data_IF_431014867345
#
_entry.id   IF_431014867345
#
_cell.length_a   1.000
_cell.length_b   1.000
_cell.length_c   1.000
_cell.angle_alpha   90.00
_cell.angle_beta   90.00
_cell.angle_gamma   90.00
#
_symmetry.space_group_name_H-M   'P 1'
#
loop_
_entity.id
_entity.type
_entity.pdbx_description
1 polymer ?
#
# COMPACT_ATOMS: atom_id res chain seq x y z
N UNK A 1 -16.88 -10.90 7.50
CA UNK A 1 -15.73 -11.17 6.04
C UNK A 1 -15.21 -12.35 6.39
N UNK A 2 -14.45 -13.27 5.27
CA UNK A 2 -13.25 -13.83 5.71
C UNK A 2 -12.60 -14.01 6.18
N UNK A 3 -11.57 -14.77 6.45
CA UNK A 3 -10.29 -14.72 7.01
C UNK A 3 -9.33 -13.87 6.29
N UNK A 4 -8.41 -12.78 6.96
CA UNK A 4 -7.68 -11.67 6.23
C UNK A 4 -6.05 -12.54 6.18
N UNK A 5 -6.09 -12.53 4.42
CA UNK A 5 -4.54 -13.78 4.40
C UNK A 5 -3.40 -12.88 4.05
N UNK A 6 -3.55 -11.60 3.64
CA UNK A 6 -2.19 -10.61 3.48
C UNK A 6 -2.36 -9.32 3.86
N UNK A 7 -1.43 -8.33 3.80
CA UNK A 7 -1.89 -6.71 3.78
C UNK A 7 -0.79 -6.46 2.61
N UNK A 8 -1.15 -5.86 1.45
CA UNK A 8 -0.24 -4.86 1.10
C UNK A 8 -0.25 -3.44 1.67
N UNK A 9 0.74 -2.80 1.76
CA UNK A 9 1.12 -1.57 1.94
C UNK A 9 1.95 -0.67 1.21
N UNK A 10 1.72 -0.01 1.18
CA UNK A 10 2.53 1.69 0.49
C UNK A 10 3.22 2.11 0.78
N UNK A 11 4.59 2.35 0.68
CA UNK A 11 5.52 3.09 0.84
C UNK A 11 5.44 4.57 1.55
N UNK A 12 5.73 5.39 0.42
CA UNK A 12 5.94 6.60 0.65
C UNK A 12 4.51 7.48 0.88
N UNK A 13 4.37 8.35 2.17
CA UNK A 13 3.12 8.77 2.56
C UNK A 13 2.44 7.79 3.46
N UNK A 14 2.63 6.47 3.50
CA UNK A 14 1.95 5.44 4.08
C UNK A 14 2.59 5.03 4.80
N UNK A 15 3.95 4.37 4.86
CA UNK A 15 4.98 3.84 6.48
C UNK A 15 6.07 4.94 6.55
N UNK A 16 6.30 6.40 5.81
CA UNK A 16 7.17 7.34 6.13
C UNK A 16 6.72 8.36 5.00
N UNK A 17 7.94 9.59 5.45
CA UNK A 17 8.01 10.39 4.16
C UNK A 17 8.20 11.60 4.90
N UNK A 18 8.39 12.74 4.03
CA UNK A 18 8.24 13.96 4.16
C UNK A 18 7.67 14.98 3.29
N UNK A 19 6.25 15.90 3.51
CA UNK A 19 5.50 16.71 2.56
C UNK A 19 5.92 16.92 1.50
N UNK A 20 5.78 16.41 -0.11
CA UNK A 20 6.43 16.97 -0.82
C UNK A 20 7.91 16.67 -1.40
N UNK A 21 8.68 15.86 -1.05
CA UNK A 21 9.58 15.25 -1.11
C UNK A 21 9.79 13.90 -1.24
N UNK A 22 10.42 13.40 -2.59
CA UNK A 22 10.58 12.20 -2.54
C UNK A 22 11.69 11.59 -1.71
N UNK A 23 11.69 10.52 -1.34
CA UNK A 23 13.05 10.14 -0.17
C UNK A 23 12.94 8.85 -0.94
N UNK A 24 14.31 8.55 -1.19
CA UNK A 24 15.14 7.38 -1.08
C UNK A 24 15.24 6.85 -0.22
N UNK A 25 15.83 5.15 0.10
CA UNK A 25 16.32 4.49 0.83
C UNK A 25 17.52 5.20 1.85
N UNK A 26 17.77 5.14 3.12
CA UNK A 26 18.04 6.13 4.01
C UNK A 26 18.09 7.39 4.31
N UNK A 27 17.38 8.04 2.89
CA UNK A 27 16.77 9.11 3.21
C UNK A 27 15.44 9.18 4.01
N UNK A 28 14.48 7.96 4.13
CA UNK A 28 13.21 8.01 4.51
C UNK A 28 12.90 7.91 5.75
N UNK A 29 12.17 8.80 6.07
CA UNK A 29 11.57 8.95 7.79
C UNK A 29 10.74 8.13 7.77
N UNK A 30 10.63 6.91 8.56
CA UNK A 30 10.11 6.16 9.25
C UNK A 30 8.87 6.92 10.27
N UNK A 31 7.18 6.79 10.15
CA UNK A 31 6.68 7.11 11.07
C UNK A 31 6.49 6.06 12.33
N UNK A 32 6.68 6.48 13.78
CA UNK A 32 6.97 5.94 14.67
C UNK A 32 6.39 4.68 15.12
N UNK A 33 5.26 4.83 14.38
CA UNK A 33 4.43 3.30 14.79
C UNK A 33 4.35 2.38 13.87
N UNK A 34 4.65 2.29 12.85
CA UNK A 34 5.30 1.73 11.57
C UNK A 34 5.78 0.08 11.77
N UNK A 35 6.93 -0.04 12.53
CA UNK A 35 7.29 -1.42 13.05
C UNK A 35 6.54 -2.21 14.13
N UNK A 36 5.64 -1.40 14.85
CA UNK A 36 5.00 -2.14 15.77
C UNK A 36 3.52 -2.37 14.98
N UNK A 37 3.49 -1.66 14.37
CA UNK A 37 2.11 -2.47 13.40
C UNK A 37 2.16 -3.29 12.57
N UNK A 38 2.97 -3.54 12.08
CA UNK A 38 3.85 -4.61 11.08
C UNK A 38 3.48 -6.03 12.13
N UNK A 39 4.37 -5.77 13.19
CA UNK A 39 4.91 -6.89 13.84
C UNK A 39 3.64 -7.30 14.57
N UNK A 40 2.51 -6.84 14.79
CA UNK A 40 1.02 -7.20 15.63
C UNK A 40 0.10 -7.63 14.26
N UNK A 41 0.46 -7.17 13.09
CA UNK A 41 -0.23 -7.68 11.74
C UNK A 41 0.38 -8.86 11.20
N UNK A 42 1.53 -9.26 11.84
CA UNK A 42 2.57 -10.56 11.37
C UNK A 42 2.17 -11.55 12.78
N UNK A 43 1.99 -11.16 13.72
CA UNK A 43 1.69 -12.28 15.08
C UNK A 43 0.26 -12.74 14.81
N UNK A 44 -0.66 -12.08 13.84
CA UNK A 44 -1.43 -12.60 13.52
C UNK A 44 -1.82 -13.64 12.64
N UNK A 45 -0.40 -14.15 11.81
CA UNK A 45 -0.60 -14.41 10.55
C UNK A 45 -0.42 -13.97 9.17
N UNK A 46 -0.26 -12.82 9.21
CA UNK A 46 -0.83 -12.02 8.02
C UNK A 46 0.46 -11.88 7.33
N UNK A 47 0.76 -12.10 5.64
CA UNK A 47 1.65 -11.94 5.31
C UNK A 47 1.71 -10.44 4.99
N UNK A 48 2.86 -9.59 5.04
CA UNK A 48 2.86 -8.11 4.91
C UNK A 48 4.20 -8.40 3.54
N UNK A 49 3.56 -7.19 2.51
CA UNK A 49 3.65 -7.36 1.11
C UNK A 49 4.01 -5.55 1.14
N UNK A 50 5.00 -5.14 0.49
CA UNK A 50 5.05 -3.86 -0.35
C UNK A 50 4.41 -3.95 -1.70
N UNK A 51 3.66 -2.23 -2.03
CA UNK A 51 3.56 -2.53 -3.17
C UNK A 51 3.45 -1.00 -4.12
N UNK A 52 4.83 -0.23 -4.26
CA UNK A 52 5.21 1.00 -4.26
C UNK A 52 5.58 1.44 -5.65
N UNK A 53 5.39 1.97 -6.41
CA UNK A 53 5.66 3.21 -7.29
C UNK A 53 6.93 3.75 -6.97
N UNK A 54 8.38 3.05 -7.87
CA UNK A 54 9.71 3.53 -7.72
C UNK A 54 10.59 4.19 -8.93
N UNK A 55 10.28 5.18 -9.89
CA UNK A 55 10.49 5.46 -10.83
C UNK A 55 12.09 6.12 -10.83
N UNK A 56 12.41 6.36 -9.59
CA UNK A 56 14.07 7.26 -9.74
C UNK A 56 14.47 5.74 -10.10
N UNK A 57 14.45 4.42 -10.02
CA UNK A 57 15.09 3.49 -10.38
C UNK A 57 15.41 3.28 -11.84
N UNK A 58 14.27 3.53 -12.58
CA UNK A 58 14.59 3.67 -14.09
C UNK A 58 15.29 5.25 -14.21
N UNK A 59 15.66 5.92 -13.71
CA UNK A 59 16.18 7.19 -13.84
C UNK A 59 17.79 7.42 -13.34
N UNK A 60 18.14 5.76 -12.70
CA UNK A 60 19.38 5.54 -12.34
C UNK A 60 19.29 6.37 -10.40
N UNK A 61 18.59 7.47 -10.30
CA UNK A 61 18.59 8.64 -8.88
C UNK A 61 18.77 7.08 -7.18
N UNK A 62 18.12 5.80 -8.03
CA UNK A 62 18.39 4.56 -7.05
C UNK A 62 18.32 3.59 -7.27
N UNK A 63 18.38 2.58 -6.09
CA UNK A 63 18.83 0.88 -6.48
C UNK A 63 17.57 -0.18 -5.87
N UNK A 64 17.29 -1.08 -6.54
CA UNK A 64 16.42 -2.28 -6.10
C UNK A 64 16.59 -2.64 -4.60
N UNK A 65 17.58 -2.56 -4.60
CA UNK A 65 18.60 -3.52 -3.83
C UNK A 65 17.90 -2.75 -2.42
N UNK A 66 18.21 -1.10 -2.42
CA UNK A 66 18.65 -0.42 -1.46
C UNK A 66 16.99 -0.09 -0.60
N UNK A 67 15.75 -0.39 -2.32
CA UNK A 67 14.45 -0.33 -1.08
C UNK A 67 14.26 -2.04 -0.49
N UNK A 68 14.60 -2.97 -1.29
CA UNK A 68 14.40 -4.26 -0.70
C UNK A 68 15.06 -4.62 1.27
N UNK A 69 16.12 -4.20 1.13
CA UNK A 69 16.93 -3.62 2.49
C UNK A 69 16.36 -3.01 3.38
N UNK A 70 15.81 -1.39 3.05
CA UNK A 70 15.00 -0.99 3.65
C UNK A 70 13.79 -1.50 4.08
N UNK A 71 12.94 -2.05 3.25
CA UNK A 71 11.39 -2.79 3.80
C UNK A 71 11.68 -4.12 4.37
N UNK A 72 12.50 -4.61 3.98
CA UNK A 72 12.35 -6.03 4.92
C UNK A 72 13.29 -5.47 6.36
N UNK A 73 13.81 -4.97 6.47
CA UNK A 73 14.47 -4.03 7.95
C UNK A 73 12.92 -3.35 8.61
N UNK A 74 12.32 -3.27 8.01
CA UNK A 74 11.03 -2.73 8.57
C UNK A 74 9.87 -4.01 9.10
N UNK A 75 10.32 -4.89 8.41
CA UNK A 75 9.62 -6.38 8.78
C UNK A 75 8.63 -6.32 7.23
N UNK A 76 8.81 -6.36 6.53
CA UNK A 76 8.21 -6.71 5.11
C UNK A 76 8.52 -8.26 4.89
N UNK A 77 7.49 -9.16 3.92
CA UNK A 77 8.24 -9.81 3.94
C UNK A 77 8.29 -10.70 2.69
N UNK A 78 7.68 -9.87 1.86
CA UNK A 78 7.88 -9.61 0.42
C UNK A 78 7.83 -8.36 -0.53
N UNK A 79 8.72 -8.01 -1.41
CA UNK A 79 8.87 -6.63 -1.65
C UNK A 79 7.92 -6.70 -3.42
N UNK A 80 6.93 -6.34 -3.68
CA UNK A 80 6.66 -5.79 -4.63
C UNK A 80 7.10 -4.44 -5.20
N UNK A 81 7.66 -3.94 -6.11
CA UNK A 81 7.64 -2.30 -6.68
C UNK A 81 7.90 -2.42 -8.17
N UNK A 82 7.60 -1.38 -8.83
CA UNK A 82 7.85 -0.90 -9.83
C UNK A 82 8.90 0.52 -10.23
N UNK A 83 9.27 -0.26 -11.23
CA UNK A 83 10.34 0.90 -11.32
C UNK A 83 10.68 1.72 -12.37
N UNK A 84 9.07 1.68 -13.11
CA UNK A 84 9.10 2.14 -14.33
C UNK A 84 8.47 3.92 -14.17
N UNK A 85 8.40 4.28 -15.25
CA UNK A 85 8.24 5.99 -15.69
C UNK A 85 7.14 5.64 -15.76
N UNK A 86 6.23 6.86 -15.88
CA UNK A 86 5.00 6.94 -16.47
C UNK A 86 5.08 6.91 -17.83
N UNK A 87 3.91 6.43 -18.84
CA UNK A 87 3.76 6.17 -20.02
C UNK A 87 4.25 5.08 -20.32
N UNK A 88 5.56 4.42 -20.13
CA UNK A 88 5.79 3.01 -20.31
C UNK A 88 5.08 1.91 -20.99
N UNK A 89 3.73 1.75 -20.33
CA UNK A 89 3.18 0.51 -21.10
C UNK A 89 3.29 -0.36 -19.87
N UNK A 90 4.05 -0.25 -18.84
CA UNK A 90 4.15 -1.25 -17.99
C UNK A 90 2.58 -2.07 -17.02
N UNK A 91 2.38 -3.33 -16.81
CA UNK A 91 1.27 -3.34 -16.00
C UNK A 91 1.18 -3.20 -15.05
N UNK A 92 2.59 -3.09 -14.09
CA UNK A 92 2.68 -3.00 -12.23
C UNK A 92 2.68 -1.67 -12.22
N UNK A 93 2.60 -0.40 -12.60
CA UNK A 93 2.51 1.21 -12.30
C UNK A 93 1.16 1.08 -11.65
N UNK A 94 0.98 1.37 -10.55
CA UNK A 94 -0.28 1.82 -10.02
C UNK A 94 -0.56 3.00 -10.73
N UNK A 95 -2.49 3.18 -11.19
CA UNK A 95 -3.12 2.40 -10.83
C UNK A 95 -3.80 0.80 -11.02
N UNK A 96 -2.49 0.57 -11.87
CA UNK A 96 -2.91 -0.64 -12.38
C UNK A 96 -2.66 -1.72 -11.45
N UNK A 97 -3.14 -3.11 -11.16
CA UNK A 97 -3.01 -4.11 -10.70
C UNK A 97 -2.22 -5.05 -10.76
N UNK A 98 -1.57 -4.74 -11.59
CA UNK A 98 -0.45 -5.95 -11.87
C UNK A 98 0.59 -5.91 -10.47
N UNK A 99 1.16 -5.13 -9.81
CA UNK A 99 1.55 -5.84 -8.49
C UNK A 99 1.08 -6.72 -7.36
N UNK A 100 -0.26 -6.45 -7.34
CA UNK A 100 -1.38 -7.73 -6.78
C UNK A 100 -1.50 -8.51 -7.21
N UNK A 101 -2.08 -8.72 -8.49
CA UNK A 101 -1.82 -9.64 -9.67
C UNK A 101 -1.07 -10.78 -9.46
N UNK A 102 0.55 -10.14 -9.68
CA UNK A 102 1.86 -10.74 -9.23
C UNK A 102 1.89 -11.39 -7.94
N UNK A 103 1.94 -10.66 -6.76
CA UNK A 103 1.91 -11.34 -5.51
C UNK A 103 0.85 -12.67 -5.16
N UNK A 104 0.01 -12.31 -5.60
CA UNK A 104 -1.32 -13.40 -5.60
C UNK A 104 -0.95 -14.73 -6.05
N UNK A 105 -0.38 -14.47 -7.60
CA UNK A 105 0.33 -15.77 -8.41
C UNK A 105 1.09 -16.44 -7.66
N UNK A 106 2.03 -15.48 -6.97
CA UNK A 106 3.50 -16.09 -6.33
C UNK A 106 3.05 -16.81 -4.85
N UNK A 107 2.30 -16.06 -4.14
CA UNK A 107 2.41 -16.60 -2.79
C UNK A 107 1.24 -17.18 -2.31
N UNK A 108 -0.06 -17.59 -3.96
CA UNK A 108 -1.57 -18.49 -3.54
C UNK A 108 -2.44 -17.58 -2.99
N UNK A 109 -2.30 -16.13 -2.61
CA UNK A 109 -3.36 -15.33 -2.64
C UNK A 109 -5.04 -15.38 -2.74
N UNK A 110 -5.69 -15.26 -2.41
CA UNK A 110 -6.99 -15.29 -2.50
C UNK A 110 -7.32 -13.24 -2.66
N UNK A 111 -7.66 -12.75 -3.49
CA UNK A 111 -7.33 -11.22 -3.53
C UNK A 111 -8.34 -10.58 -2.80
N UNK A 112 -9.18 -11.21 -2.65
CA UNK A 112 -10.82 -10.90 -2.02
C UNK A 112 -10.18 -10.85 -0.48
N UNK A 113 -9.52 -11.60 -0.10
CA UNK A 113 -9.28 -11.83 1.26
C UNK A 113 -7.89 -10.69 1.97
N UNK A 114 -7.41 -10.07 1.11
CA UNK A 114 -6.30 -9.38 1.15
C UNK A 114 -6.49 -8.08 1.36
N UNK A 115 -5.76 -7.22 2.15
CA UNK A 115 -6.47 -5.62 2.17
C UNK A 115 -5.11 -4.76 1.52
N UNK A 116 -5.37 -4.05 1.39
CA UNK A 116 -4.57 -2.61 0.42
C UNK A 116 -4.54 -1.51 1.17
N UNK A 117 -3.66 -0.81 1.75
CA UNK A 117 -3.03 0.07 2.64
C UNK A 117 -2.68 1.56 1.80
N UNK A 118 -2.77 2.23 1.52
CA UNK A 118 -2.01 3.78 0.85
C UNK A 118 -2.47 4.68 1.40
N UNK A 119 -1.88 5.94 0.50
CA UNK A 119 -2.25 6.94 0.77
C UNK A 119 -3.14 8.04 0.07
N UNK A 120 -2.95 7.25 -1.38
CA UNK A 120 -2.76 7.71 -2.73
C UNK A 120 -4.31 7.11 -3.23
N UNK A 121 -4.74 7.96 -4.10
CA UNK A 121 -6.44 6.90 -4.73
C UNK A 121 -5.84 6.50 -5.99
N UNK A 122 -4.84 6.68 -6.58
CA UNK A 122 -4.15 4.99 -7.27
C UNK A 122 -4.15 3.91 -6.43
N UNK A 123 -3.79 3.86 -5.07
CA UNK A 123 -3.71 2.61 -4.41
C UNK A 123 -4.84 1.99 -4.57
N UNK A 124 -5.80 2.68 -4.01
CA UNK A 124 -7.36 2.30 -3.83
C UNK A 124 -7.75 2.15 -4.79
N UNK A 125 -7.64 2.24 -6.66
CA UNK A 125 -8.18 1.59 -7.88
C UNK A 125 -7.28 0.65 -8.11
N UNK A 126 -6.26 0.44 -8.05
CA UNK A 126 -5.67 -0.80 -7.92
C UNK A 126 -6.04 -1.73 -7.11
N UNK A 127 -6.29 -1.55 -6.01
CA UNK A 127 -7.00 -2.53 -5.12
C UNK A 127 -8.71 -2.65 -5.52
N UNK A 128 -8.63 -1.74 -5.98
CA UNK A 128 -10.46 -1.66 -6.63
C UNK A 128 -10.42 -2.81 -7.51
N UNK A 129 -9.43 -2.58 -8.82
CA UNK A 129 -9.71 -3.46 -9.90
C UNK A 129 -9.10 -5.21 -9.51
N UNK A 130 -8.13 -5.52 -8.42
CA UNK A 130 -7.54 -6.35 -8.09
C UNK A 130 -9.32 -7.16 -6.74
N UNK A 131 -9.91 -6.47 -7.09
CA UNK A 131 -10.76 -7.05 -5.74
C UNK A 131 -10.33 -7.47 -4.24
N UNK A 132 -9.41 -6.15 -4.06
CA UNK A 132 -8.63 -6.03 -2.58
C UNK A 132 -10.27 -5.25 -1.55
N UNK A 133 -9.68 -5.40 -0.31
CA UNK A 133 -10.20 -4.76 0.79
C UNK A 133 -9.35 -3.10 0.77
N UNK A 134 -9.62 -1.88 0.36
CA UNK A 134 -9.21 -0.96 0.46
C UNK A 134 -9.12 0.00 1.78
N UNK A 135 -8.03 0.09 2.26
CA UNK A 135 -7.83 1.00 3.18
C UNK A 135 -7.20 2.58 2.89
N UNK A 136 -7.66 3.80 2.63
CA UNK A 136 -6.96 5.28 2.56
C UNK A 136 -6.58 5.90 4.14
N UNK A 137 -5.16 5.58 3.94
CA UNK A 137 -4.36 6.36 5.61
C UNK A 137 -4.56 8.12 5.01
N UNK A 138 -4.45 8.74 6.27
CA UNK A 138 -4.81 9.83 6.37
C UNK A 138 -3.06 10.73 6.06
N UNK A 139 -2.23 10.24 6.26
CA UNK A 139 -0.81 10.27 6.50
C UNK A 139 -0.56 10.65 4.58
N UNK A 140 0.67 11.60 4.26
CA UNK A 140 1.19 11.53 3.18
C UNK A 140 0.01 12.43 2.14
N UNK A 141 -0.58 11.90 1.33
CA UNK A 141 -1.76 12.46 0.46
C UNK A 141 -2.95 12.56 0.75
N UNK A 142 -3.13 11.30 1.44
CA UNK A 142 -4.38 10.79 1.70
C UNK A 142 -5.80 11.80 2.57
N UNK A 143 -5.20 12.87 3.23
CA UNK A 143 -6.31 13.93 2.94
C UNK A 143 -6.39 14.48 2.11
N UNK A 144 -5.64 14.98 1.31
CA UNK A 144 -6.01 15.70 0.16
C UNK A 144 -6.31 15.22 -0.71
N UNK A 145 -6.25 13.76 -1.26
CA UNK A 145 -6.76 12.41 -1.81
C UNK A 145 -8.53 12.72 -1.57
N UNK A 146 -8.25 12.54 -0.51
CA UNK A 146 -9.77 12.80 0.19
C UNK A 146 -10.57 13.28 -0.10
N UNK A 147 -10.06 14.59 -0.15
CA UNK A 147 -10.86 15.73 -0.38
C UNK A 147 -11.31 16.12 -1.47
N UNK A 148 -10.53 15.62 -2.54
CA UNK A 148 -10.65 15.65 -4.54
C UNK A 148 -12.07 14.64 -4.29
N UNK A 149 -11.82 13.71 -3.60
CA UNK A 149 -13.27 12.83 -3.47
C UNK A 149 -14.61 13.58 -3.68
N UNK A 150 -14.28 14.21 -2.23
CA UNK A 150 -15.41 14.47 -1.54
C UNK A 150 -15.57 16.34 -2.54
N UNK A 151 -15.22 17.15 -3.26
CA UNK A 151 -14.92 18.38 -4.09
C UNK A 151 -15.56 17.20 -5.65
N UNK A 152 -15.48 16.10 -5.77
CA UNK A 152 -16.41 15.82 -7.18
C UNK A 152 -15.21 15.58 -8.25
N UNK A 153 -14.41 15.88 -7.85
CA UNK A 153 -12.94 15.67 -8.96
C UNK A 153 -12.53 14.00 -9.52
N UNK A 154 -12.92 12.99 -8.81
CA UNK A 154 -12.74 11.70 -9.54
C UNK A 154 -13.55 11.32 -10.48
N UNK A 155 -13.33 10.96 -11.39
CA UNK A 155 -14.54 10.37 -12.42
C UNK A 155 -14.08 8.74 -12.94
N UNK A 156 -15.33 8.11 -13.88
CA UNK A 156 -14.87 6.89 -13.84
C UNK A 156 -14.82 5.58 -12.42
N UNK A 157 -14.03 4.86 -12.78
CA UNK A 157 -13.03 4.07 -11.58
C UNK A 157 -12.39 4.72 -10.63
N UNK A 158 -12.07 5.87 -10.77
CA UNK A 158 -11.62 6.75 -9.50
C UNK A 158 -12.86 7.39 -8.60
N UNK A 159 -13.73 7.22 -9.39
CA UNK A 159 -15.22 7.34 -8.31
C UNK A 159 -15.41 6.24 -7.39
N UNK A 160 -15.21 4.78 -8.61
CA UNK A 160 -15.60 3.84 -7.60
C UNK A 160 -14.98 3.05 -6.78
N UNK A 161 -13.57 3.74 -6.67
CA UNK A 161 -12.44 2.98 -6.01
C UNK A 161 -12.62 3.70 -4.00
N UNK A 162 -14.01 3.93 -3.62
CA UNK A 162 -14.09 4.87 -2.29
C UNK A 162 -13.37 3.62 -1.46
N UNK A 163 -12.75 3.97 -0.38
CA UNK A 163 -11.76 3.41 0.52
C UNK A 163 -13.20 2.47 1.62
N UNK A 164 -13.34 1.08 1.85
CA UNK A 164 -13.86 0.39 2.67
C UNK A 164 -13.34 1.12 4.49
N UNK A 165 -12.33 1.69 4.57
CA UNK A 165 -12.12 2.36 6.02
C UNK A 165 -10.69 3.53 5.31
N UNK A 166 -11.11 5.29 6.16
CA UNK A 166 -10.74 5.87 6.36
C UNK A 166 -9.62 5.82 7.67
N UNK A 167 -8.76 5.62 7.37
CA UNK A 167 -7.76 5.36 8.79
C UNK A 167 -6.85 6.32 9.09
N UNK A 168 -6.43 7.21 10.29
CA UNK A 168 -5.74 8.17 9.95
C UNK A 168 -4.44 8.20 10.43
N UNK A 169 -3.85 6.67 10.09
CA UNK A 169 -2.10 6.25 9.73
C UNK A 169 -2.39 5.23 10.00
N UNK A 170 -0.98 4.53 9.53
CA UNK A 170 -1.36 2.49 9.73
C UNK A 170 -1.37 2.00 11.15
N UNK A 171 -1.24 2.87 12.41
CA UNK A 171 -1.61 2.34 13.65
C UNK A 171 -3.06 1.93 13.71
N UNK A 172 -4.21 2.95 13.24
CA UNK A 172 -5.22 2.71 12.84
C UNK A 172 -5.73 1.62 12.22
N UNK A 173 -5.01 1.75 10.93
CA UNK A 173 -5.42 0.67 9.70
C UNK A 173 -4.94 -0.72 10.41
N UNK A 174 -4.29 -0.73 10.69
CA UNK A 174 -3.92 -2.03 11.55
C UNK A 174 -4.66 -2.37 12.47
N UNK A 175 -4.69 -1.99 13.40
CA UNK A 175 -6.25 -1.78 14.62
C UNK A 175 -7.73 -2.41 14.25
N UNK A 176 -7.88 -1.37 12.83
CA UNK A 176 -9.04 -2.16 12.50
C UNK A 176 -8.97 -3.43 11.54
N UNK A 177 -7.66 -3.81 10.93
CA UNK A 177 -7.41 -4.69 10.41
C UNK A 177 -7.69 -6.47 11.35
N UNK A 178 -6.83 -6.31 12.51
CA UNK A 178 -7.11 -6.56 13.32
C UNK A 178 -8.46 -7.23 14.38
N UNK A 179 -9.51 -6.48 14.34
CA UNK A 179 -10.61 -6.27 15.01
C UNK A 179 -11.10 -6.94 13.42
N UNK A 180 -11.24 -7.23 12.81
CA UNK A 180 -11.94 -8.00 11.63
C UNK A 180 -11.32 -8.91 11.67
N UNK A 181 -10.08 -9.61 11.93
CA UNK A 181 -9.74 -11.18 12.16
C UNK A 181 -10.27 -11.66 13.48
N UNK A 182 -10.96 -10.97 14.62
CA UNK A 182 -11.30 -11.49 15.82
C UNK A 182 -12.66 -12.19 15.82
N UNK A 183 -13.60 -10.98 14.59
CA UNK A 183 -14.85 -11.44 14.00
C UNK A 183 -15.28 -12.43 13.64
N UNK A 184 -14.12 -13.10 12.99
CA UNK A 184 -14.05 -14.38 11.81
C UNK A 184 -13.35 -15.61 12.76
N UNK A 185 -13.26 -15.67 14.18
CA UNK A 185 -12.90 -16.75 14.88
C UNK A 185 -14.01 -16.77 15.52
#
# INVERSE_FOLDING_TARGET
MGVIEAVFIDRDGTIGGVEDKVLYPNEMIIFPEVEESIKRLKEKGLLILSFTNQPGISRGEANRDDFEVELKSIGFDRIYLCPHEHNTGCNCRKPLPGMLLQAANENDLDLRKCVVIGDRWTDLVSAQEAGCIKILVQTGAGKKDLKKYEDGQYFGKYNEAYPDYIAANIKDAAQWILNQCKESS
#
